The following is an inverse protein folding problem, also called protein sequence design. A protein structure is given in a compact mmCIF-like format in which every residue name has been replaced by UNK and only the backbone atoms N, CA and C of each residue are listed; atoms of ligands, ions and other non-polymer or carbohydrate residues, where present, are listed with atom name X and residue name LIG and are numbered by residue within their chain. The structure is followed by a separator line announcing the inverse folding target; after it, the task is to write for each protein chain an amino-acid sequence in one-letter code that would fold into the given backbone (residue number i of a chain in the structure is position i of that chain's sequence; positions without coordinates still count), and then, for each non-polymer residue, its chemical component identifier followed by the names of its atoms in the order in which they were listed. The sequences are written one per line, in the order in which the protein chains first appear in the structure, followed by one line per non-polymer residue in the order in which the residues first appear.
data_IF_555302567747
#
_entry.id   IF_555302567747
#
_cell.length_a   1.000
_cell.length_b   1.000
_cell.length_c   1.000
_cell.angle_alpha   90.00
_cell.angle_beta   90.00
_cell.angle_gamma   90.00
#
_symmetry.space_group_name_H-M   'P 1'
#
loop_
_entity.id
_entity.type
_entity.pdbx_description
1 polymer ?
#
# COMPACT_ATOMS: atom_id res chain seq x y z
N UNK A 1 -25.79 -12.31 5.11
CA UNK A 1 -25.10 -13.49 3.65
C UNK A 1 -24.10 -13.38 3.50
N UNK A 2 -22.99 -13.78 3.28
CA UNK A 2 -21.50 -14.01 2.10
C UNK A 2 -21.63 -14.31 1.58
N UNK A 3 -21.09 -14.39 0.27
CA UNK A 3 -20.90 -14.95 -1.30
C UNK A 3 -19.29 -15.14 -1.29
N UNK A 4 -18.65 -15.94 -1.36
CA UNK A 4 -17.41 -16.08 -1.75
C UNK A 4 -17.26 -16.33 -3.64
N UNK A 5 -16.29 -15.15 -4.18
CA UNK A 5 -16.15 -15.23 -5.26
C UNK A 5 -14.99 -16.08 -5.62
N UNK A 6 -14.86 -17.03 -6.94
CA UNK A 6 -13.65 -17.91 -7.21
C UNK A 6 -13.27 -18.29 -6.27
N UNK A 7 -13.57 -19.18 -5.19
CA UNK A 7 -13.45 -19.79 -4.04
C UNK A 7 -12.36 -20.84 -4.30
N UNK A 8 -12.32 -21.39 -5.52
CA UNK A 8 -11.11 -22.84 -5.76
C UNK A 8 -10.17 -21.66 -5.80
N UNK A 9 -9.98 -20.86 -6.88
CA UNK A 9 -8.48 -20.25 -7.30
C UNK A 9 -8.47 -19.50 -5.75
N UNK A 10 -8.86 -18.74 -5.41
CA UNK A 10 -8.36 -18.13 -4.22
C UNK A 10 -8.24 -19.33 -2.84
N UNK A 11 -8.79 -20.38 -2.85
CA UNK A 11 -8.38 -21.65 -2.13
C UNK A 11 -7.51 -22.03 -1.89
N UNK A 12 -6.59 -22.16 -3.23
CA UNK A 12 -5.35 -22.69 -4.19
C UNK A 12 -4.10 -21.61 -3.28
N UNK A 13 -4.70 -20.27 -4.28
CA UNK A 13 -3.71 -19.06 -3.54
C UNK A 13 -3.67 -18.79 -1.88
N UNK A 14 -4.86 -19.19 -1.30
CA UNK A 14 -4.26 -18.98 0.32
C UNK A 14 -3.72 -20.30 0.78
N UNK A 15 -3.53 -21.92 -0.22
CA UNK A 15 -2.84 -21.96 0.55
C UNK A 15 -1.20 -22.57 0.34
N UNK A 16 -0.92 -21.44 -0.64
CA UNK A 16 0.06 -21.54 -1.31
C UNK A 16 0.75 -20.04 -0.55
N UNK A 17 0.02 -19.04 -0.20
CA UNK A 17 0.52 -17.74 0.39
C UNK A 17 0.34 -17.24 1.69
N UNK A 18 -0.87 -18.29 2.10
CA UNK A 18 -0.99 -18.15 4.09
C UNK A 18 -1.22 -19.29 4.51
N UNK A 19 -0.59 -20.22 4.08
CA UNK A 19 -0.90 -21.52 4.74
C UNK A 19 -1.97 -22.43 4.16
N UNK A 20 -3.22 -22.02 5.19
CA UNK A 20 -4.54 -22.64 4.41
C UNK A 20 -5.29 -21.98 5.38
N UNK A 21 -6.87 -22.52 4.62
CA UNK A 21 -8.01 -21.62 4.68
C UNK A 21 -8.03 -21.16 6.51
N UNK A 22 -8.04 -22.17 6.80
CA UNK A 22 -8.37 -22.25 8.41
C UNK A 22 -7.43 -21.11 9.08
N UNK A 23 -6.47 -20.84 8.97
CA UNK A 23 -5.32 -19.34 9.07
C UNK A 23 -5.81 -18.83 8.87
N UNK A 24 -5.84 -18.56 7.68
CA UNK A 24 -6.34 -17.28 6.85
C UNK A 24 -7.93 -16.61 7.77
N UNK A 25 -8.58 -17.77 8.07
CA UNK A 25 -10.19 -17.46 8.77
C UNK A 25 -9.41 -16.62 10.01
N UNK A 26 -8.97 -17.70 10.82
CA UNK A 26 -8.11 -17.42 12.03
C UNK A 26 -7.87 -15.38 12.24
N UNK A 27 -7.20 -15.49 11.13
CA UNK A 27 -6.43 -13.73 10.62
C UNK A 27 -7.80 -13.12 10.72
N UNK A 28 -8.41 -13.66 9.89
CA UNK A 28 -9.88 -12.12 9.61
C UNK A 28 -10.57 -12.07 10.59
N UNK A 29 -10.79 -13.16 11.77
CA UNK A 29 -11.88 -13.50 12.71
C UNK A 29 -12.12 -11.77 13.00
N UNK A 30 -11.24 -11.34 13.29
CA UNK A 30 -11.35 -9.64 14.09
C UNK A 30 -10.40 -8.83 12.76
N UNK A 31 -11.22 -7.83 12.80
CA UNK A 31 -10.50 -6.31 11.69
C UNK A 31 -10.71 -5.49 12.56
N UNK A 32 -9.32 -4.23 12.95
CA UNK A 32 -9.62 -2.77 12.97
C UNK A 32 -10.08 -2.21 11.85
N UNK A 33 -10.68 -1.23 12.12
CA UNK A 33 -10.76 0.09 11.18
C UNK A 33 -9.44 0.48 11.14
N UNK A 34 -9.12 0.45 9.64
CA UNK A 34 -7.90 1.76 9.38
C UNK A 34 -8.14 3.12 8.49
N UNK A 35 -7.83 4.20 8.83
CA UNK A 35 -7.89 5.23 7.92
C UNK A 35 -6.66 5.47 7.09
N UNK A 36 -6.31 5.01 6.17
CA UNK A 36 -5.11 5.21 5.21
C UNK A 36 -4.66 6.98 5.12
N UNK A 37 -3.56 7.06 5.98
CA UNK A 37 -3.22 8.43 5.69
C UNK A 37 -2.90 8.79 3.77
N UNK A 38 -3.45 10.35 3.44
CA UNK A 38 -2.79 10.55 1.82
C UNK A 38 -4.03 10.51 0.85
N UNK A 39 -4.81 9.50 1.46
CA UNK A 39 -6.52 9.25 0.19
C UNK A 39 -7.60 10.58 0.22
N UNK A 40 -8.06 10.79 -0.89
CA UNK A 40 -9.69 11.18 -0.85
C UNK A 40 -10.25 10.18 -1.04
N UNK A 41 -9.82 8.87 -0.60
CA UNK A 41 -10.92 7.56 -0.93
C UNK A 41 -11.80 7.74 0.09
N UNK A 42 -12.89 7.23 0.47
CA UNK A 42 -13.98 6.70 1.19
C UNK A 42 -13.72 5.64 1.41
N UNK A 43 -13.23 4.61 0.88
CA UNK A 43 -13.00 3.25 0.73
C UNK A 43 -12.84 2.93 2.21
N UNK A 44 -13.39 2.07 2.48
CA UNK A 44 -13.29 1.07 3.90
C UNK A 44 -12.03 0.41 4.13
N UNK A 45 -11.23 0.41 5.14
CA UNK A 45 -9.78 -0.62 4.89
C UNK A 45 -10.25 -0.88 6.26
N UNK A 46 -9.31 -1.96 6.29
CA UNK A 46 -9.57 -3.12 7.93
C UNK A 46 -8.52 -3.67 7.87
N UNK A 47 -7.54 -3.97 8.94
CA UNK A 47 -6.70 -4.63 9.15
C UNK A 47 -6.68 -5.86 10.08
N UNK A 48 -6.19 -6.81 9.77
CA UNK A 48 -6.08 -8.19 10.75
C UNK A 48 -5.71 -7.68 12.35
N UNK A 49 -6.45 -7.91 13.40
CA UNK A 49 -6.48 -7.30 14.65
C UNK A 49 -5.28 -8.34 15.29
N UNK A 50 -5.10 -9.55 14.89
CA UNK A 50 -4.55 -10.28 15.90
C UNK A 50 -2.90 -10.26 15.46
N UNK A 51 -3.03 -10.73 14.00
CA UNK A 51 -1.51 -10.94 13.20
C UNK A 51 -0.82 -9.58 12.21
N UNK A 52 -2.16 -8.90 11.37
CA UNK A 52 -2.50 -7.91 10.76
C UNK A 52 -1.47 -8.43 9.47
N UNK A 53 -1.63 -9.43 9.77
CA UNK A 53 -1.47 -10.18 7.96
C UNK A 53 -2.09 -9.70 6.65
N UNK A 54 -3.21 -9.16 7.05
CA UNK A 54 -4.34 -9.14 5.55
C UNK A 54 -4.51 -7.85 6.32
N UNK A 55 -5.17 -7.32 4.80
CA UNK A 55 -5.88 -5.94 4.73
C UNK A 55 -7.22 -6.38 4.27
N UNK A 56 -8.38 -5.60 4.81
CA UNK A 56 -9.30 -5.65 4.30
C UNK A 56 -9.59 -4.67 3.62
N UNK A 57 -10.29 -4.62 1.95
CA UNK A 57 -10.31 -3.12 1.15
C UNK A 57 -11.38 -3.41 0.97
N UNK A 58 -12.88 -2.59 1.19
CA UNK A 58 -14.01 -2.21 0.53
C UNK A 58 -13.81 -1.62 -1.02
N UNK A 59 -14.41 -2.30 -1.82
CA UNK A 59 -14.09 -2.07 -3.20
C UNK A 59 -15.48 -1.20 -4.20
N UNK A 60 -15.04 -0.85 -4.96
CA UNK A 60 -16.21 -0.03 -5.37
C UNK A 60 -16.58 -1.19 -6.85
N UNK A 61 -17.63 -0.66 -7.63
CA UNK A 61 -18.32 -1.66 -9.07
C UNK A 61 -17.11 -2.00 -9.71
N UNK A 62 -16.69 -0.91 -10.05
CA UNK A 62 -14.96 -1.21 -11.39
C UNK A 62 -14.40 -1.99 -10.70
N UNK A 63 -13.51 -1.96 -9.56
CA UNK A 63 -12.64 -2.95 -8.78
C UNK A 63 -13.56 -4.14 -8.71
N UNK A 64 -14.30 -4.29 -8.11
CA UNK A 64 -15.38 -5.33 -8.26
C UNK A 64 -15.54 -6.38 -9.32
N UNK A 65 -15.95 -5.34 -10.68
CA UNK A 65 -15.61 -6.01 -12.11
C UNK A 65 -14.50 -6.50 -12.61
N UNK A 66 -13.55 -6.28 -12.18
CA UNK A 66 -12.35 -6.17 -12.87
C UNK A 66 -12.09 -7.75 -12.39
N UNK A 67 -12.46 -8.41 -11.29
CA UNK A 67 -12.25 -9.64 -10.14
C UNK A 67 -13.29 -10.41 -10.82
N UNK A 68 -14.40 -9.82 -11.31
CA UNK A 68 -15.55 -10.80 -11.77
C UNK A 68 -16.18 -10.62 -13.18
N UNK A 69 -15.15 -9.99 -14.15
CA UNK A 69 -15.41 -10.12 -15.40
C UNK A 69 -14.83 -11.20 -15.80
N UNK A 70 -14.64 -12.35 -16.62
CA UNK A 70 -14.30 -14.03 -16.90
C UNK A 70 -12.99 -13.29 -17.22
N UNK A 71 -12.49 -12.81 -18.22
CA UNK A 71 -11.05 -12.60 -19.24
C UNK A 71 -10.10 -11.74 -17.98
N UNK A 72 -10.89 -11.20 -17.33
CA UNK A 72 -9.55 -10.52 -16.68
C UNK A 72 -9.49 -11.16 -15.09
N UNK A 73 -10.40 -11.70 -14.48
CA UNK A 73 -10.09 -12.78 -13.38
C UNK A 73 -9.05 -13.63 -14.33
N UNK A 74 -9.40 -14.32 -14.92
CA UNK A 74 -8.54 -15.42 -15.81
C UNK A 74 -7.20 -14.75 -15.67
N UNK A 75 -7.16 -13.87 -16.87
CA UNK A 75 -5.94 -12.86 -16.85
C UNK A 75 -4.76 -12.96 -15.43
N UNK A 76 -5.54 -12.10 -14.34
CA UNK A 76 -4.83 -12.14 -13.26
C UNK A 76 -4.75 -13.47 -12.63
N UNK A 77 -5.81 -14.78 -12.50
CA UNK A 77 -4.85 -16.14 -11.76
C UNK A 77 -3.68 -16.37 -12.86
N UNK A 78 -3.76 -16.20 -14.35
CA UNK A 78 -2.64 -17.15 -15.17
C UNK A 78 -1.46 -16.31 -14.59
N UNK A 79 -1.41 -14.88 -14.41
CA UNK A 79 -0.55 -14.02 -13.44
C UNK A 79 0.26 -15.07 -12.81
N UNK A 80 -0.78 -14.57 -11.74
CA UNK A 80 -0.01 -15.23 -10.40
C UNK A 80 -0.14 -16.92 -10.37
N UNK A 81 -0.13 -17.52 -11.06
CA UNK A 81 0.14 -18.79 -11.58
C UNK A 81 1.64 -18.90 -12.08
N UNK A 82 1.96 -17.72 -13.03
CA UNK A 82 3.41 -17.71 -13.33
C UNK A 82 4.42 -17.39 -12.05
N UNK A 83 3.74 -16.36 -11.54
CA UNK A 83 4.20 -15.66 -9.83
C UNK A 83 5.05 -16.97 -9.47
N UNK A 84 4.13 -17.67 -9.06
CA UNK A 84 3.91 -18.55 -8.16
C UNK A 84 4.89 -20.09 -8.23
N UNK A 85 4.37 -20.87 -9.61
CA UNK A 85 5.30 -21.97 -10.15
C UNK A 85 6.29 -21.95 -11.16
N UNK A 86 6.12 -20.69 -11.87
CA UNK A 86 7.56 -20.19 -13.34
C UNK A 86 8.49 -19.38 -12.64
N UNK A 87 8.36 -18.94 -10.98
CA UNK A 87 9.27 -17.94 -10.09
C UNK A 87 9.91 -16.95 -10.81
N UNK A 88 8.07 -16.29 -11.77
CA UNK A 88 8.38 -14.89 -12.78
C UNK A 88 8.45 -13.95 -11.59
N UNK A 89 9.48 -13.05 -11.01
CA UNK A 89 9.96 -12.00 -10.51
C UNK A 89 8.80 -11.19 -10.81
N UNK A 90 8.43 -10.52 -9.36
CA UNK A 90 7.04 -9.61 -9.17
C UNK A 90 6.97 -9.07 -7.81
N UNK A 91 6.65 -7.64 -7.39
CA UNK A 91 6.74 -6.95 -6.10
C UNK A 91 4.94 -6.51 -6.06
N UNK A 92 3.99 -7.43 -6.89
CA UNK A 92 2.48 -6.88 -7.08
C UNK A 92 1.51 -7.44 -5.79
N UNK A 93 1.45 -6.53 -5.20
CA UNK A 93 0.49 -7.36 -3.72
C UNK A 93 -1.02 -7.87 -4.33
N UNK A 94 -0.71 -9.09 -3.62
CA UNK A 94 -1.43 -10.33 -4.04
C UNK A 94 -3.10 -10.48 -3.26
N UNK A 95 -3.71 -10.15 -4.16
CA UNK A 95 -5.30 -10.37 -3.74
C UNK A 95 -5.57 -12.02 -3.18
N UNK A 96 -6.00 -12.16 -2.81
CA UNK A 96 -6.13 -13.95 -1.73
C UNK A 96 -7.70 -14.22 -1.52
N UNK A 97 -8.99 -12.81 -1.42
CA UNK A 97 -10.09 -13.46 -1.51
C UNK A 97 -10.54 -12.08 -2.17
N UNK A 98 -11.43 -12.65 -2.69
CA UNK A 98 -13.15 -12.05 -2.87
C UNK A 98 -15.00 -12.59 -2.02
N UNK A 99 -15.23 -11.61 -1.24
CA UNK A 99 -16.29 -11.60 -0.74
C UNK A 99 -17.46 -10.00 -0.87
N UNK A 100 -18.89 -10.83 -1.20
CA UNK A 100 -19.57 -9.82 -0.84
C UNK A 100 -20.41 -10.30 0.35
N UNK A 101 -20.92 -9.11 1.15
CA UNK A 101 -21.37 -8.78 2.29
C UNK A 101 -22.79 -8.66 2.53
N UNK A 102 -24.02 -9.08 2.68
CA UNK A 102 -25.20 -8.64 2.28
C UNK A 102 -25.70 -8.72 4.25
N UNK A 103 -26.09 -7.92 4.76
CA UNK A 103 -27.06 -7.76 6.00
C UNK A 103 -28.55 -7.75 5.50
N UNK A 104 -29.16 -8.29 6.35
CA UNK A 104 -30.63 -7.95 6.53
C UNK A 104 -30.97 -7.34 8.20
N UNK A 105 -31.71 -6.21 8.13
CA UNK A 105 -31.90 -5.91 9.25
C UNK A 105 -33.38 -6.17 9.78
N UNK A 106 -33.74 -6.51 11.04
CA UNK A 106 -34.63 -7.36 10.81
C UNK A 106 -35.79 -6.39 11.12
N UNK A 107 -35.68 -4.82 11.26
CA UNK A 107 -36.70 -3.52 11.84
C UNK A 107 -36.64 -3.14 10.31
N UNK A 108 -36.27 -3.22 9.77
CA UNK A 108 -36.47 -1.91 8.19
C UNK A 108 -36.70 -3.41 6.74
N UNK A 109 -37.66 -3.25 6.11
CA UNK A 109 -37.83 -4.25 5.17
C UNK A 109 -36.88 -3.83 3.82
N UNK A 110 -35.89 -3.08 3.45
CA UNK A 110 -35.36 -2.99 2.75
C UNK A 110 -33.50 -3.72 2.90
N UNK A 111 -33.98 -4.46 2.15
CA UNK A 111 -32.63 -5.31 1.96
C UNK A 111 -31.46 -3.93 1.51
N UNK A 112 -30.35 -4.36 2.55
CA UNK A 112 -29.10 -3.23 2.03
C UNK A 112 -28.25 -3.70 0.40
N UNK A 113 -27.79 -2.89 -0.22
CA UNK A 113 -27.08 -3.73 -1.49
C UNK A 113 -26.21 -4.45 -0.76
N UNK A 114 -25.67 -5.24 -1.56
CA UNK A 114 -23.91 -5.95 -1.18
C UNK A 114 -23.07 -5.03 -1.12
N UNK A 115 -22.08 -5.33 0.07
CA UNK A 115 -20.92 -4.51 -0.27
C UNK A 115 -19.63 -5.48 -0.06
N UNK A 116 -18.85 -4.91 -1.23
CA UNK A 116 -17.45 -6.14 -2.11
C UNK A 116 -16.64 -5.90 -1.00
N UNK A 117 -15.80 -6.85 -0.86
CA UNK A 117 -14.47 -6.13 -0.19
C UNK A 117 -13.62 -7.92 -0.52
N UNK A 118 -12.45 -7.01 -1.17
CA UNK A 118 -11.27 -7.93 -1.34
C UNK A 118 -10.51 -8.09 -0.13
N UNK A 119 -9.52 -9.28 0.16
CA UNK A 119 -8.38 -9.31 1.11
C UNK A 119 -7.36 -9.62 0.67
N UNK A 120 -6.07 -8.89 1.36
CA UNK A 120 -4.92 -8.76 0.26
C UNK A 120 -3.76 -9.13 1.33
N UNK A 121 -2.69 -9.29 1.15
CA UNK A 121 -1.55 -9.32 2.04
C UNK A 121 -1.17 -7.99 2.62
N UNK A 122 -1.31 -7.68 3.80
CA UNK A 122 -0.36 -6.68 4.45
C UNK A 122 1.12 -6.20 4.19
N UNK A 123 1.10 -5.50 3.13
CA UNK A 123 3.00 -5.23 2.86
C UNK A 123 3.79 -4.99 3.97
N UNK A 124 2.85 -3.94 5.08
CA UNK A 124 3.91 -3.54 6.47
C UNK A 124 3.60 -4.95 7.07
N UNK A 125 3.22 -5.91 6.87
CA UNK A 125 3.66 -7.09 7.84
C UNK A 125 5.34 -7.36 8.15
N UNK A 126 5.17 -7.45 9.67
CA UNK A 126 7.02 -7.87 10.02
C UNK A 126 7.20 -6.41 9.98
N UNK A 127 7.36 -5.27 9.58
CA UNK A 127 8.04 -4.17 9.93
C UNK A 127 7.96 -3.62 11.28
N UNK A 128 7.03 -4.06 11.88
CA UNK A 128 6.74 -3.40 13.48
C UNK A 128 8.06 -4.55 14.16
N UNK A 129 8.05 -5.61 13.99
CA UNK A 129 8.94 -6.21 14.46
C UNK A 129 10.48 -5.64 14.55
N UNK A 130 10.90 -5.24 13.41
CA UNK A 130 12.12 -4.15 13.15
C UNK A 130 11.53 -2.99 13.88
N UNK A 131 12.65 -2.96 15.25
CA UNK A 131 12.79 -1.66 16.39
C UNK A 131 12.81 -0.50 15.79
N UNK A 132 13.39 -0.09 14.56
CA UNK A 132 13.45 0.71 13.69
C UNK A 132 12.13 1.31 13.03
N UNK A 133 11.94 3.01 12.81
CA UNK A 133 11.03 3.08 12.51
C UNK A 133 11.18 3.49 10.54
N UNK A 134 9.80 2.94 9.95
CA UNK A 134 10.09 2.54 8.51
C UNK A 134 9.15 4.38 8.66
N UNK A 135 9.31 4.69 7.50
CA UNK A 135 8.77 5.94 6.54
C UNK A 135 8.28 5.29 5.63
N UNK A 136 7.08 5.55 4.91
CA UNK A 136 6.39 4.80 4.30
C UNK A 136 5.64 5.85 3.16
N UNK A 137 5.99 5.65 2.28
CA UNK A 137 5.71 6.40 1.00
C UNK A 137 4.79 5.34 -0.14
N UNK A 138 4.03 6.16 -0.69
CA UNK A 138 3.01 5.76 -2.16
C UNK A 138 3.48 6.68 -2.92
N UNK A 139 4.53 5.83 -3.82
CA UNK A 139 5.05 5.98 -5.35
C UNK A 139 4.47 6.10 -6.48
N UNK A 140 3.97 7.27 -7.43
CA UNK A 140 3.60 7.03 -8.36
C UNK A 140 4.50 7.24 -10.08
N UNK A 141 5.54 7.92 -9.82
CA UNK A 141 6.25 8.74 -10.47
C UNK A 141 5.82 10.63 -10.92
N UNK A 142 4.98 10.67 -10.05
CA UNK A 142 4.28 12.21 -10.16
C UNK A 142 5.18 12.89 -9.54
N UNK A 143 6.19 13.09 -9.36
CA UNK A 143 7.62 14.54 -9.25
C UNK A 143 6.88 15.79 -8.47
N UNK A 144 5.96 16.27 -8.70
CA UNK A 144 5.47 17.48 -8.18
C UNK A 144 4.47 17.50 -6.62
N UNK A 145 3.88 16.10 -6.74
CA UNK A 145 3.64 16.73 -5.11
C UNK A 145 4.27 15.64 -4.04
N UNK A 146 3.80 16.54 -3.10
CA UNK A 146 4.20 15.89 -1.70
C UNK A 146 3.11 16.16 -0.79
N UNK A 147 3.26 15.03 0.55
CA UNK A 147 2.59 15.65 1.85
C UNK A 147 3.34 16.63 2.38
N UNK A 148 2.65 17.89 2.46
CA UNK A 148 3.16 19.05 3.55
C UNK A 148 3.14 18.67 4.88
N UNK A 149 3.94 19.61 5.80
CA UNK A 149 3.74 19.35 7.40
C UNK A 149 4.24 18.27 8.15
N UNK A 150 4.86 17.43 7.24
CA UNK A 150 5.69 15.90 7.84
C UNK A 150 6.62 15.33 7.50
N UNK A 151 7.89 16.39 7.36
CA UNK A 151 8.84 16.14 6.87
C UNK A 151 9.71 16.38 8.57
N UNK A 152 10.69 15.15 8.63
CA UNK A 152 11.11 15.90 10.19
C UNK A 152 12.38 16.95 9.64
N UNK A 153 12.07 18.20 10.38
CA UNK A 153 12.67 19.14 11.09
C UNK A 153 12.00 20.86 11.16
N UNK A 154 10.36 20.34 11.33
CA UNK A 154 9.61 21.26 12.04
C UNK A 154 8.97 20.37 13.48
N UNK A 155 9.18 21.50 14.24
CA UNK A 155 8.99 21.35 15.81
C UNK A 155 7.51 20.80 15.68
N UNK A 156 6.77 20.22 15.94
CA UNK A 156 5.31 19.54 16.78
C UNK A 156 4.98 18.87 17.68
N UNK A 157 4.19 19.51 18.44
CA UNK A 157 3.87 19.62 20.12
C UNK A 157 3.55 18.19 20.41
N UNK A 158 3.78 17.16 21.80
CA UNK A 158 3.30 16.01 22.32
C UNK A 158 1.45 15.83 22.11
N UNK A 159 1.23 15.30 21.03
CA UNK A 159 -0.18 14.29 21.52
C UNK A 159 0.02 12.94 22.18
N UNK A 160 -0.37 12.59 23.19
CA UNK A 160 -0.39 11.82 24.35
C UNK A 160 -0.69 10.27 23.56
N UNK A 161 0.17 9.57 23.89
CA UNK A 161 -0.23 8.50 23.29
C UNK A 161 -0.79 7.72 24.32
N UNK A 162 -1.87 7.74 24.09
CA UNK A 162 -3.04 6.54 25.17
C UNK A 162 -4.11 5.46 24.03
N UNK A 163 -3.43 4.41 24.06
CA UNK A 163 -4.41 3.40 23.85
C UNK A 163 -4.13 2.16 24.70
N UNK A 164 -4.90 2.50 25.62
CA UNK A 164 -5.14 1.33 26.59
C UNK A 164 -6.28 2.03 27.19
N UNK A 165 -7.61 1.39 27.21
CA UNK A 165 -8.71 1.81 27.90
C UNK A 165 -10.11 0.96 27.63
N UNK A 166 -9.95 -0.05 28.08
CA UNK A 166 -11.50 -0.57 28.75
C UNK A 166 -12.75 0.03 29.54
N UNK A 167 -13.60 0.29 28.86
CA UNK A 167 -14.65 0.66 28.80
C UNK A 167 -15.08 0.36 29.99
N UNK A 168 -15.11 1.05 31.41
CA UNK A 168 -15.72 0.82 32.89
C UNK A 168 -16.10 2.20 33.03
N UNK A 169 -17.23 2.65 33.96
CA UNK A 169 -17.78 3.69 33.75
C UNK A 169 -17.30 4.56 35.02
N UNK A 170 -17.70 5.78 35.18
CA UNK A 170 -18.54 6.85 36.14
C UNK A 170 -17.52 8.14 36.47
N UNK A 171 -17.89 9.34 36.05
CA UNK A 171 -17.95 10.47 36.65
C UNK A 171 -16.89 11.54 37.55
N UNK A 172 -16.71 12.69 37.12
CA UNK A 172 -16.06 13.57 38.76
C UNK A 172 -15.11 14.08 38.24
N UNK A 173 -15.07 15.73 37.82
CA UNK A 173 -14.74 16.86 38.19
C UNK A 173 -13.29 17.09 38.64
N UNK A 174 -12.66 18.12 37.99
CA UNK A 174 -11.76 19.36 38.13
C UNK A 174 -10.45 19.31 38.38
N UNK A 175 -9.82 20.28 37.71
CA UNK A 175 -8.65 21.48 38.41
C UNK A 175 -7.18 21.72 38.40
N UNK A 176 -6.94 22.06 37.44
CA UNK A 176 -5.48 23.33 37.92
C UNK A 176 -3.69 22.59 38.18
N UNK A 177 -3.37 23.17 37.07
CA UNK A 177 -2.41 24.19 37.41
C UNK A 177 -0.31 23.50 37.76
N UNK A 178 0.51 24.15 36.73
CA UNK A 178 1.82 23.85 36.81
C UNK A 178 2.92 23.83 36.06
N UNK A 179 3.92 24.97 36.00
CA UNK A 179 4.50 25.42 34.78
C UNK A 179 6.18 24.65 34.97
N UNK A 180 6.72 24.39 34.18
CA UNK A 180 8.15 24.08 33.90
C UNK A 180 9.08 23.72 32.56
N UNK A 181 9.92 24.62 32.26
CA UNK A 181 10.75 23.98 31.34
C UNK A 181 11.94 23.22 31.53
N UNK A 182 12.05 22.31 30.77
CA UNK A 182 14.21 21.82 30.18
C UNK A 182 14.03 21.12 29.21
N UNK A 183 14.68 21.60 28.22
CA UNK A 183 14.90 21.12 26.90
C UNK A 183 15.38 19.48 26.73
N UNK A 184 15.44 18.74 25.99
CA UNK A 184 16.30 17.89 25.31
C UNK A 184 15.82 17.63 24.19
N UNK A 185 17.03 17.68 23.27
CA UNK A 185 16.78 16.76 22.15
C UNK A 185 16.48 15.36 21.96
N UNK A 186 15.62 15.41 21.12
CA UNK A 186 14.05 13.93 20.91
C UNK A 186 14.43 13.81 19.30
N UNK A 187 14.92 12.83 18.54
CA UNK A 187 14.74 12.71 17.39
C UNK A 187 13.21 12.00 17.05
N UNK A 188 12.40 12.68 16.17
CA UNK A 188 10.97 12.68 16.32
C UNK A 188 11.21 11.39 15.50
N UNK A 189 9.56 10.64 16.43
CA UNK A 189 9.00 9.62 15.72
C UNK A 189 8.63 9.83 14.24
N UNK A 190 8.60 8.50 13.51
CA UNK A 190 8.22 8.96 12.31
C UNK A 190 6.50 9.03 12.07
N UNK A 191 6.15 10.36 11.42
CA UNK A 191 4.75 10.31 11.38
C UNK A 191 3.69 9.08 10.76
N UNK A 192 2.48 9.10 11.35
CA UNK A 192 1.62 8.04 10.68
C UNK A 192 1.46 8.63 8.97
N UNK A 193 2.05 9.36 8.94
CA UNK A 193 1.41 9.25 7.41
C UNK A 193 2.19 8.67 6.23
N UNK A 194 1.55 9.04 5.33
CA UNK A 194 2.00 7.83 4.12
C UNK A 194 2.20 9.16 2.76
N UNK A 195 4.01 9.22 2.95
CA UNK A 195 4.41 10.22 1.78
C UNK A 195 4.31 9.62 0.44
N UNK A 196 4.99 11.11 -0.38
CA UNK A 196 5.14 10.81 -1.65
C UNK A 196 6.28 10.94 -2.56
N UNK A 197 6.60 10.80 -3.44
CA UNK A 197 7.48 11.00 -4.96
C UNK A 197 8.38 12.16 -4.51
N UNK A 198 7.76 13.08 -3.84
CA UNK A 198 9.24 14.12 -3.81
C UNK A 198 9.68 14.39 -2.52
N UNK A 199 8.59 13.41 -0.96
CA UNK A 199 8.89 13.51 0.09
C UNK A 199 10.27 12.43 0.27
N UNK A 200 10.09 11.40 -0.80
CA UNK A 200 11.23 10.65 -0.55
C UNK A 200 12.12 11.36 -1.32
N UNK A 201 12.62 12.04 -2.50
CA UNK A 201 13.68 12.75 -2.84
C UNK A 201 13.95 13.42 -1.58
N UNK A 202 13.14 14.52 -1.03
CA UNK A 202 13.77 15.41 0.28
C UNK A 202 14.31 14.55 0.86
N UNK A 203 14.01 13.21 1.85
CA UNK A 203 13.88 12.27 2.48
C UNK A 203 15.55 11.42 2.44
N UNK A 204 15.98 11.49 0.68
CA UNK A 204 16.91 10.98 0.72
C UNK A 204 18.20 11.77 -0.04
N UNK A 205 18.05 13.32 0.26
CA UNK A 205 18.87 13.86 -0.31
C UNK A 205 18.77 14.32 -1.82
N UNK A 206 18.03 13.65 -2.55
CA UNK A 206 17.76 13.33 -4.05
C UNK A 206 18.51 12.14 -4.60
N UNK A 207 19.29 11.60 -3.45
CA UNK A 207 20.36 10.21 -3.90
C UNK A 207 19.13 9.02 -4.11
N UNK A 208 19.50 8.08 -4.69
CA UNK A 208 18.86 6.65 -5.32
C UNK A 208 19.61 6.15 -3.70
N UNK A 209 18.18 4.86 -3.53
CA UNK A 209 18.31 4.20 -2.32
C UNK A 209 19.56 3.09 -3.29
N UNK A 210 20.56 2.60 -2.16
CA UNK A 210 21.37 1.62 -2.62
C UNK A 210 20.86 0.20 -2.50
N UNK A 211 20.82 -0.73 -2.97
CA UNK A 211 20.33 -2.25 -3.26
C UNK A 211 21.49 -2.62 -3.24
N UNK A 212 21.68 -4.46 -3.18
CA UNK A 212 22.63 -5.39 -3.53
C UNK A 212 22.40 -5.58 -4.60
N UNK A 213 23.28 -6.10 -5.57
CA UNK A 213 23.12 -6.23 -7.38
C UNK A 213 22.35 -7.26 -7.74
N UNK A 214 21.76 -8.26 -6.67
CA UNK A 214 21.24 -9.02 -7.14
C UNK A 214 19.59 -8.90 -6.79
N UNK A 215 19.23 -7.76 -5.74
CA UNK A 215 18.10 -7.16 -5.21
C UNK A 215 17.68 -5.96 -6.53
N UNK A 216 18.70 -5.25 -6.62
CA UNK A 216 18.06 -4.68 -8.21
C UNK A 216 17.51 -5.32 -9.42
N UNK A 217 18.65 -5.94 -9.49
CA UNK A 217 18.33 -6.88 -11.21
C UNK A 217 16.58 -7.66 -10.73
N UNK A 218 15.76 -7.91 -9.45
CA UNK A 218 15.44 -8.77 -9.21
C UNK A 218 13.69 -7.88 -9.36
N UNK A 219 13.99 -6.26 -8.87
CA UNK A 219 13.57 -5.74 -8.74
C UNK A 219 13.51 -5.06 -9.74
N UNK A 220 14.03 -4.48 -10.81
CA UNK A 220 13.65 -4.31 -12.31
C UNK A 220 12.96 -5.16 -13.14
N UNK A 221 13.55 -6.44 -12.88
CA UNK A 221 12.59 -7.57 -13.51
C UNK A 221 11.08 -7.95 -13.05
N UNK A 222 11.05 -7.56 -11.84
CA UNK A 222 9.74 -7.53 -11.36
C UNK A 222 8.58 -6.39 -11.52
N UNK A 223 9.28 -5.03 -11.70
CA UNK A 223 8.65 -3.68 -12.19
C UNK A 223 8.43 -4.28 -13.24
N UNK A 224 9.35 -4.37 -14.49
CA UNK A 224 8.88 -4.68 -15.66
C UNK A 224 7.99 -5.61 -15.89
N UNK A 225 7.83 -6.61 -15.05
CA UNK A 225 6.79 -8.19 -15.30
C UNK A 225 5.40 -7.55 -15.07
N UNK A 226 5.30 -6.84 -13.81
CA UNK A 226 4.11 -6.44 -13.15
C UNK A 226 3.40 -5.31 -13.95
N UNK A 227 4.33 -4.17 -14.07
CA UNK A 227 3.87 -3.25 -14.88
C UNK A 227 3.50 -3.41 -16.80
N UNK A 228 4.00 -4.61 -17.60
CA UNK A 228 3.79 -5.10 -18.58
C UNK A 228 2.26 -6.13 -18.04
N UNK A 229 2.15 -7.01 -17.20
CA UNK A 229 0.86 -7.25 -17.25
C UNK A 229 -0.32 -6.67 -16.69
N UNK A 230 -0.38 -5.22 -15.92
CA UNK A 230 -1.14 -4.40 -16.47
C UNK A 230 -1.39 -3.64 -16.78
N UNK A 231 -0.46 -3.29 -17.57
CA UNK A 231 -0.84 -2.33 -19.28
C UNK A 231 -1.62 -3.21 -20.23
N UNK A 232 -0.97 -4.63 -20.28
CA UNK A 232 -1.92 -5.55 -21.01
C UNK A 232 -3.41 -5.82 -20.42
N UNK A 233 -3.66 -5.37 -19.23
CA UNK A 233 -4.94 -5.18 -18.92
C UNK A 233 -5.81 -4.15 -18.87
N UNK A 234 -4.75 -2.68 -19.39
CA UNK A 234 -5.21 -1.60 -19.07
C UNK A 234 -5.33 -1.19 -18.00
N UNK A 235 -5.12 -1.51 -16.76
CA UNK A 235 -5.04 -1.17 -15.57
C UNK A 235 -4.14 0.16 -15.35
N UNK A 236 -4.56 1.11 -14.36
CA UNK A 236 -3.69 2.25 -14.36
C UNK A 236 -3.32 2.51 -12.82
N UNK A 237 -3.27 3.63 -12.32
CA UNK A 237 -3.29 4.54 -11.08
C UNK A 237 -2.57 3.56 -10.06
N UNK A 238 -2.12 2.91 -10.31
CA UNK A 238 -1.13 1.80 -9.01
C UNK A 238 -0.20 2.77 -8.65
N UNK A 239 0.31 2.16 -7.62
CA UNK A 239 1.56 2.61 -6.79
C UNK A 239 2.41 1.86 -6.52
N UNK A 240 3.60 1.90 -5.91
CA UNK A 240 4.52 1.48 -5.49
C UNK A 240 4.39 2.10 -3.83
N UNK A 241 4.11 1.07 -2.75
CA UNK A 241 3.93 1.48 -1.55
C UNK A 241 5.62 0.64 -0.90
N UNK A 242 6.11 1.78 -0.59
CA UNK A 242 7.45 1.64 -0.30
C UNK A 242 7.65 2.06 1.05
N UNK A 243 8.51 0.79 2.11
CA UNK A 243 8.72 1.22 3.90
C UNK A 243 9.81 0.96 3.61
N UNK A 244 11.15 1.77 4.34
CA UNK A 244 12.34 2.56 4.55
C UNK A 244 12.34 2.70 5.64
N UNK A 245 13.70 2.19 6.21
CA UNK A 245 14.07 2.46 7.38
C UNK A 245 16.09 3.13 7.17
N UNK A 246 16.21 3.93 7.79
CA UNK A 246 17.33 3.92 7.65
C UNK A 246 18.79 2.92 8.42
N UNK A 247 19.91 2.98 8.16
CA UNK A 247 20.59 2.16 8.91
C UNK A 247 20.81 2.75 10.54
N UNK A 248 21.08 1.90 11.56
CA UNK A 248 21.37 2.70 12.84
C UNK A 248 22.05 3.96 12.48
N UNK A 249 22.53 4.42 13.77
CA UNK A 249 22.98 5.81 13.46
C UNK A 249 24.70 5.19 13.85
N UNK A 250 25.25 6.41 13.10
CA UNK A 250 26.78 5.79 13.66
C UNK A 250 27.17 5.97 14.63
N UNK A 251 27.48 5.09 15.43
CA UNK A 251 27.83 4.74 17.27
C UNK A 251 27.21 4.00 17.87
N UNK A 252 26.41 3.29 16.81
CA UNK A 252 25.28 1.64 17.34
C UNK A 252 26.34 0.94 17.30
N UNK A 253 26.27 -0.02 18.19
CA UNK A 253 27.53 -1.18 18.18
C UNK A 253 26.49 -2.36 16.81
N UNK A 254 25.48 -1.54 15.90
CA UNK A 254 24.81 -2.58 15.16
C UNK A 254 25.23 -2.41 13.53
N UNK A 255 26.02 -2.60 12.78
CA UNK A 255 26.55 -2.27 11.69
C UNK A 255 25.23 -2.97 10.37
N UNK A 256 23.95 -3.18 10.85
CA UNK A 256 22.84 -3.74 9.96
C UNK A 256 22.63 -2.65 9.04
N UNK A 257 22.36 -2.81 7.32
CA UNK A 257 21.78 -2.05 6.47
C UNK A 257 20.68 -1.34 6.83
N UNK A 258 20.11 -0.26 6.05
CA UNK A 258 19.01 0.38 5.75
C UNK A 258 17.52 -1.06 5.68
N UNK A 259 16.86 -1.09 5.89
CA UNK A 259 15.86 -1.77 5.59
C UNK A 259 14.36 -1.52 4.39
N UNK A 260 14.10 -2.33 3.65
CA UNK A 260 13.07 -1.93 2.59
C UNK A 260 12.17 -2.44 2.80
N UNK A 261 10.69 -2.49 2.64
CA UNK A 261 9.73 -3.57 2.01
C UNK A 261 9.07 -2.38 1.28
N UNK A 262 8.31 -3.33 -0.37
CA UNK A 262 7.77 -2.89 -1.00
C UNK A 262 6.58 -3.79 -1.75
N UNK A 263 6.14 -3.05 -2.59
CA UNK A 263 4.72 -3.87 -3.67
C UNK A 263 3.94 -2.68 -4.25
N UNK A 264 3.35 -3.25 -5.40
CA UNK A 264 2.99 -2.92 -6.17
C UNK A 264 1.22 -2.81 -5.78
N UNK A 265 0.72 -1.57 -5.20
CA UNK A 265 -0.49 -1.91 -4.43
C UNK A 265 -2.10 -1.32 -5.70
N UNK A 266 -2.91 -1.05 -4.99
CA UNK A 266 -4.03 0.25 -6.11
C UNK A 266 -4.02 -0.31 -7.11
N UNK A 267 -3.91 -1.66 -8.08
CA UNK A 267 -3.72 -2.18 -9.03
C UNK A 267 -5.29 -2.78 -9.95
N UNK A 268 -6.37 -2.55 -9.26
CA UNK A 268 -7.83 -2.95 -9.31
C UNK A 268 -8.50 -2.06 -10.31
N UNK A 269 -7.48 -0.40 -10.86
CA UNK A 269 -8.67 0.36 -10.98
C UNK A 269 -8.45 -0.08 -13.24
N UNK A 270 -9.45 -0.68 -13.99
CA UNK A 270 -9.39 -0.13 -14.95
C UNK A 270 -9.34 1.24 -15.29
N UNK A 271 -8.88 1.55 -16.69
CA UNK A 271 -8.69 2.77 -17.24
C UNK A 271 -9.77 2.66 -17.97
N UNK A 272 -11.12 4.35 -18.08
CA UNK A 272 -12.25 3.94 -18.38
C UNK A 272 -12.33 5.15 -19.19
N UNK A 273 -11.79 4.83 -19.99
CA UNK A 273 -11.29 5.94 -21.14
C UNK A 273 -12.85 5.73 -22.06
N UNK A 274 -13.66 4.76 -22.35
CA UNK A 274 -15.02 5.13 -23.01
C UNK A 274 -16.14 5.45 -22.51
N UNK A 275 -16.09 5.95 -21.26
CA UNK A 275 -17.17 6.27 -20.58
C UNK A 275 -17.25 7.64 -20.60
N UNK A 276 -15.72 8.44 -20.36
CA UNK A 276 -15.42 9.65 -20.90
C UNK A 276 -15.02 10.42 -22.06
N UNK A 277 -14.99 9.21 -22.99
CA UNK A 277 -14.61 9.76 -24.49
C UNK A 277 -16.56 10.30 -24.68
N UNK A 278 -17.64 9.48 -24.65
CA UNK A 278 -18.50 9.50 -24.62
C UNK A 278 -19.25 11.13 -23.97
N UNK A 279 -18.56 11.53 -22.94
CA UNK A 279 -18.72 13.29 -22.23
C UNK A 279 -18.10 13.51 -22.85
N UNK A 280 -16.69 13.59 -22.73
CA UNK A 280 -15.79 14.52 -23.40
C UNK A 280 -15.89 15.00 -24.64
N UNK A 281 -16.75 14.25 -25.70
CA UNK A 281 -17.33 14.63 -27.24
C UNK A 281 -18.23 15.53 -26.66
N UNK A 282 -19.67 15.49 -26.07
CA UNK A 282 -20.63 16.37 -26.02
C UNK A 282 -20.02 17.61 -25.00
N UNK A 283 -19.14 17.96 -24.64
CA UNK A 283 -19.03 18.74 -23.66
C UNK A 283 -17.92 19.38 -24.07
N UNK A 284 -16.96 19.45 -25.34
CA UNK A 284 -16.25 19.93 -25.74
C UNK A 284 -15.51 21.66 -26.14
N UNK A 285 -16.51 22.26 -25.51
CA UNK A 285 -16.55 23.79 -25.57
C UNK A 285 -15.95 24.43 -24.26
N UNK A 286 -15.44 23.97 -23.16
CA UNK A 286 -14.40 24.71 -22.47
C UNK A 286 -13.63 24.13 -22.15
N UNK A 287 -12.33 24.12 -22.42
CA UNK A 287 -10.51 23.75 -21.95
C UNK A 287 -10.44 23.14 -20.95
N UNK A 288 -9.75 21.97 -20.42
CA UNK A 288 -9.03 21.20 -20.07
C UNK A 288 -8.62 19.83 -20.21
N UNK A 289 -7.21 19.74 -20.53
CA UNK A 289 -6.77 18.51 -21.21
C UNK A 289 -7.13 17.16 -20.28
N UNK A 290 -7.41 16.43 -20.81
CA UNK A 290 -7.74 15.17 -20.01
C UNK A 290 -6.62 14.41 -19.43
N UNK A 291 -6.78 14.35 -17.88
CA UNK A 291 -5.99 14.51 -17.13
C UNK A 291 -5.40 12.96 -16.79
N UNK A 292 -6.16 11.80 -18.25
CA UNK A 292 -6.44 10.65 -17.60
C UNK A 292 -4.98 9.87 -18.60
N UNK A 293 -4.25 9.00 -18.37
CA UNK A 293 -2.81 8.74 -19.11
C UNK A 293 -3.17 7.73 -19.61
N UNK A 294 -2.82 7.27 -20.70
CA UNK A 294 -3.10 5.77 -21.56
C UNK A 294 -2.07 4.91 -20.52
N UNK A 295 -2.63 3.67 -20.42
CA UNK A 295 -1.74 2.72 -20.10
C UNK A 295 -0.32 2.30 -19.92
N UNK A 296 0.13 2.12 -21.53
CA UNK A 296 1.10 2.58 -21.90
C UNK A 296 2.20 3.81 -21.50
N UNK A 297 1.94 4.65 -21.29
CA UNK A 297 2.23 6.18 -20.92
C UNK A 297 2.66 5.89 -19.44
N UNK A 298 1.58 5.34 -19.14
CA UNK A 298 1.36 5.28 -17.22
C UNK A 298 2.45 4.02 -16.85
N UNK A 299 2.71 3.08 -17.41
CA UNK A 299 3.23 2.23 -17.12
C UNK A 299 5.01 2.90 -17.26
N UNK A 300 5.56 3.20 -18.60
CA UNK A 300 6.35 4.16 -18.88
C UNK A 300 7.02 5.00 -17.72
N UNK A 301 6.35 6.35 -17.11
CA UNK A 301 6.59 6.81 -16.17
C UNK A 301 6.54 6.29 -15.23
N UNK A 302 6.06 5.38 -14.87
CA UNK A 302 6.22 4.87 -13.44
C UNK A 302 7.67 3.95 -13.47
N UNK A 303 8.08 3.30 -14.59
CA UNK A 303 9.32 2.66 -14.55
C UNK A 303 10.01 3.63 -14.81
N UNK A 304 10.09 4.80 -15.41
CA UNK A 304 11.50 5.57 -15.42
C UNK A 304 11.17 6.41 -14.03
N UNK A 305 10.45 6.43 -12.75
CA UNK A 305 10.44 7.08 -11.91
C UNK A 305 11.01 6.01 -11.13
N UNK A 306 11.11 4.65 -10.94
CA UNK A 306 11.67 3.95 -10.28
C UNK A 306 12.81 3.75 -10.16
N UNK A 307 13.13 3.99 -11.94
CA UNK A 307 14.75 3.79 -11.90
C UNK A 307 15.51 4.85 -11.39
N UNK A 308 14.81 6.00 -11.23
CA UNK A 308 15.46 6.98 -10.44
C UNK A 308 15.97 6.78 -8.57
N UNK A 309 14.79 5.88 -8.36
CA UNK A 309 14.72 5.76 -6.72
C UNK A 309 15.89 4.67 -6.33
N UNK A 310 16.26 3.93 -7.58
CA UNK A 310 17.05 2.55 -6.61
C UNK A 310 18.07 2.85 -8.11
N UNK A 311 19.46 2.44 -7.34
CA UNK A 311 20.78 1.96 -7.74
C UNK A 311 21.43 0.80 -6.97
N UNK A 312 22.05 0.42 -8.04
CA UNK A 312 23.08 -0.83 -7.23
C UNK A 312 24.12 -0.45 -6.29
N UNK A 313 24.35 -0.82 -5.00
CA UNK A 313 25.81 -0.71 -4.40
C UNK A 313 27.23 -0.36 -5.48
N UNK A 314 27.84 -0.04 -5.06
CA UNK A 314 29.04 0.16 -6.17
C UNK A 314 30.51 -0.53 -4.88
N UNK A 315 30.59 -1.87 -5.72
CA UNK A 315 31.50 -2.61 -5.39
C UNK A 315 32.99 -1.64 -4.76
N UNK A 316 32.91 -1.98 -3.04
CA UNK A 316 34.49 -1.30 -3.12
C UNK A 316 35.28 -1.31 -3.79
N UNK A 317 36.24 -0.02 -4.07
CA UNK A 317 37.46 -0.03 -5.11
C UNK A 317 38.56 -1.07 -4.20
N UNK A 318 39.16 -2.07 -5.46
CA UNK A 318 40.04 -2.75 -4.57
C UNK A 318 41.21 -2.42 -3.56
N UNK A 319 41.36 -2.89 -2.49
CA UNK A 319 42.38 -2.77 -2.16
C UNK A 319 43.49 -2.42 -2.34
N UNK A 320 44.51 -1.29 -2.45
CA UNK A 320 45.94 -0.93 -3.10
C UNK A 320 46.76 -1.50 -2.21
N UNK A 321 46.56 -2.79 -2.79
CA UNK A 321 48.05 -3.51 -1.47
C UNK A 321 49.85 -3.17 -1.95
#
# INVERSE_FOLDING_TARGET
YVAIHHAAQFHILRHWLCGDDLNFARSLYRCNRIKPSGGKTSAAFFVSQHDRRFLLKAVNRAEFRMLTTPEKAQAMFSYVDQVLFDKVPSVLAHVVGLFSVSVKLHKKSREMKPKHFIVQRNLRFGLQIQKRPHFVFDLKGVGNRKVRDVMPGGEQAHADDSDVGEAEASAGLAAASGNGNRANGGKSRPSKAVLWDMNLREWTDGKPLCLLSQDLKYLEAALHNDTSFLNKQSLVDYSLLLAAAEPPDEGSPSNEPGTLALGIIDWLRPYTWDKHMEFVVKNWAQAHRPTVIEPSKYARRFLDAMGTFFVAETPPPPSSG
#
